data_IF_622661535478
#
_entry.id   IF_622661535478
#
_cell.length_a   1.000
_cell.length_b   1.000
_cell.length_c   1.000
_cell.angle_alpha   90.00
_cell.angle_beta   90.00
_cell.angle_gamma   90.00
#
_symmetry.space_group_name_H-M   'P 1'
#
loop_
_entity.id
_entity.type
_entity.pdbx_description
1 polymer ?
#
# COMPACT_ATOMS: atom_id res chain seq x y z
N UNK A 1 27.13 -28.50 13.41
CA UNK A 1 27.16 -27.20 11.86
C UNK A 1 26.15 -26.26 11.42
N UNK A 2 26.65 -24.85 11.70
CA UNK A 2 24.94 -24.46 11.40
C UNK A 2 24.27 -24.28 10.67
N UNK A 3 25.28 -25.11 9.05
CA UNK A 3 24.53 -24.89 7.64
C UNK A 3 24.05 -26.38 7.60
N UNK A 4 23.65 -27.20 8.69
CA UNK A 4 23.41 -28.63 8.17
C UNK A 4 24.30 -29.51 6.84
N UNK A 5 25.44 -29.47 7.00
CA UNK A 5 26.50 -30.18 6.20
C UNK A 5 26.94 -31.34 7.30
N UNK A 6 27.05 -32.59 6.46
CA UNK A 6 26.87 -32.92 5.30
C UNK A 6 25.38 -32.88 4.90
N UNK A 7 25.08 -32.88 3.73
CA UNK A 7 23.54 -32.99 3.40
C UNK A 7 23.58 -34.77 2.96
N UNK A 8 22.60 -35.26 3.05
CA UNK A 8 22.08 -36.26 2.01
C UNK A 8 22.33 -36.10 0.67
N UNK A 9 22.51 -37.22 -0.46
CA UNK A 9 23.38 -37.45 -1.48
C UNK A 9 22.02 -38.69 -1.78
N UNK A 10 21.82 -38.37 -3.70
CA UNK A 10 20.43 -39.07 -4.04
C UNK A 10 21.36 -39.54 -5.05
N UNK A 11 21.31 -40.58 -5.99
CA UNK A 11 21.89 -40.93 -6.69
C UNK A 11 21.16 -40.43 -8.70
N UNK A 12 19.69 -40.29 -8.13
CA UNK A 12 18.72 -40.32 -9.08
C UNK A 12 17.93 -39.39 -8.86
N UNK A 13 17.14 -38.40 -9.22
CA UNK A 13 16.05 -37.65 -9.17
C UNK A 13 15.19 -38.68 -8.93
N UNK A 14 14.22 -38.52 -7.87
CA UNK A 14 12.95 -39.63 -7.90
C UNK A 14 11.82 -38.76 -7.22
N UNK A 15 10.48 -39.37 -7.40
CA UNK A 15 9.39 -38.87 -6.10
C UNK A 15 9.16 -39.84 -5.20
N UNK A 16 9.14 -39.38 -3.53
CA UNK A 16 8.76 -40.43 -2.92
C UNK A 16 7.33 -40.90 -2.46
N UNK A 17 7.11 -42.31 -2.69
CA UNK A 17 5.93 -42.66 -2.82
C UNK A 17 5.35 -42.33 -1.63
N UNK A 18 5.54 -42.00 -0.24
CA UNK A 18 4.75 -41.99 0.88
C UNK A 18 4.52 -40.33 0.96
N UNK A 19 5.42 -39.49 0.67
CA UNK A 19 5.21 -38.64 0.89
C UNK A 19 4.80 -37.24 -0.20
N UNK A 20 5.03 -37.91 -1.26
CA UNK A 20 4.83 -37.44 -2.52
C UNK A 20 6.43 -36.49 -3.15
N UNK A 21 7.55 -36.03 -1.97
CA UNK A 21 8.63 -35.08 -2.39
C UNK A 21 9.39 -36.01 -3.52
N UNK A 22 9.42 -34.29 -4.29
CA UNK A 22 10.93 -34.89 -5.16
C UNK A 22 11.97 -34.70 -4.50
N UNK A 23 12.76 -35.71 -4.11
CA UNK A 23 14.33 -35.99 -4.42
C UNK A 23 15.05 -35.65 -5.93
N UNK A 24 15.91 -34.57 -5.68
CA UNK A 24 16.72 -34.22 -6.73
C UNK A 24 18.08 -34.85 -6.47
N UNK A 25 18.53 -35.42 -7.87
CA UNK A 25 19.64 -35.93 -7.68
C UNK A 25 20.83 -35.47 -7.29
N UNK A 26 22.00 -35.68 -6.07
CA UNK A 26 22.69 -34.91 -5.66
C UNK A 26 23.91 -36.23 -5.48
N UNK A 27 24.65 -35.74 -6.16
CA UNK A 27 26.09 -36.59 -6.00
C UNK A 27 27.19 -35.83 -5.09
N UNK A 28 27.69 -34.62 -4.36
CA UNK A 28 28.14 -33.90 -3.52
C UNK A 28 27.45 -33.44 -2.01
N UNK A 29 28.09 -34.35 -0.96
CA UNK A 29 27.29 -33.78 0.04
C UNK A 29 27.56 -32.25 0.70
N UNK A 30 28.61 -31.54 0.31
CA UNK A 30 29.15 -30.86 0.49
C UNK A 30 29.13 -29.65 -0.33
N UNK A 31 28.00 -29.86 -1.10
CA UNK A 31 27.50 -28.85 -1.94
C UNK A 31 26.20 -28.93 -1.77
N UNK A 32 25.71 -27.17 -2.05
CA UNK A 32 24.08 -27.04 -2.01
C UNK A 32 23.11 -27.69 -3.39
N UNK A 33 22.11 -27.94 -3.37
CA UNK A 33 21.43 -28.27 -4.02
C UNK A 33 20.87 -27.00 -5.03
N UNK A 34 21.75 -27.19 -6.37
CA UNK A 34 21.85 -25.74 -7.06
C UNK A 34 20.83 -26.48 -8.36
N UNK A 35 20.21 -24.94 -9.34
CA UNK A 35 19.88 -25.28 -10.63
C UNK A 35 20.56 -24.71 -11.90
N UNK A 36 21.00 -25.23 -12.86
CA UNK A 36 21.67 -25.02 -13.92
C UNK A 36 21.24 -23.15 -14.25
N UNK A 37 20.36 -22.93 -14.70
CA UNK A 37 19.81 -21.86 -14.77
C UNK A 37 19.94 -20.45 -13.71
N UNK A 38 19.14 -21.02 -12.28
CA UNK A 38 19.96 -19.95 -11.20
C UNK A 38 21.29 -19.79 -11.06
N UNK A 39 22.10 -20.47 -11.12
CA UNK A 39 23.43 -20.53 -10.97
C UNK A 39 24.03 -19.36 -12.24
N UNK A 40 23.55 -20.08 -13.77
CA UNK A 40 23.70 -18.96 -14.85
C UNK A 40 23.26 -18.07 -14.41
N UNK A 41 22.32 -17.11 -13.88
CA UNK A 41 21.92 -16.15 -13.60
C UNK A 41 22.52 -14.91 -12.23
N UNK A 42 22.48 -15.76 -11.21
CA UNK A 42 23.38 -15.17 -9.78
C UNK A 42 24.59 -14.91 -9.95
N UNK A 43 25.25 -15.98 -10.54
CA UNK A 43 26.97 -16.22 -10.26
C UNK A 43 26.72 -16.21 -9.13
N UNK A 44 26.52 -16.64 -7.95
CA UNK A 44 26.29 -16.76 -6.52
C UNK A 44 26.24 -18.20 -6.53
N UNK A 45 26.39 -18.73 -4.43
CA UNK A 45 26.17 -19.44 -4.40
C UNK A 45 24.64 -19.92 -3.88
N UNK A 46 23.69 -20.45 -4.36
CA UNK A 46 22.16 -20.48 -3.54
C UNK A 46 22.00 -21.87 -3.36
N UNK A 47 20.72 -22.09 -2.77
CA UNK A 47 20.22 -23.36 -1.94
C UNK A 47 18.78 -23.91 -2.55
N UNK A 48 18.77 -24.28 -3.49
CA UNK A 48 17.26 -24.76 -4.18
C UNK A 48 16.36 -26.08 -3.66
N UNK A 49 15.12 -25.67 -2.65
CA UNK A 49 14.38 -26.72 -2.00
C UNK A 49 13.09 -26.88 -2.70
N UNK A 50 13.11 -27.93 -3.18
CA UNK A 50 12.01 -28.69 -3.72
C UNK A 50 10.23 -28.05 -1.89
N UNK A 51 9.72 -27.27 -2.34
CA UNK A 51 8.11 -27.19 -1.55
C UNK A 51 7.00 -27.54 -2.04
N UNK A 52 6.87 -28.81 -1.24
CA UNK A 52 5.74 -29.75 -1.75
C UNK A 52 4.46 -29.87 -1.26
N UNK A 53 4.44 -28.94 0.39
CA UNK A 53 3.44 -28.71 1.06
C UNK A 53 2.90 -27.25 1.11
N UNK A 54 1.55 -27.21 0.49
CA UNK A 54 1.02 -25.66 0.58
C UNK A 54 1.44 -24.69 1.93
N UNK A 55 0.94 -25.95 2.92
CA UNK A 55 1.00 -25.08 4.03
C UNK A 55 3.00 -24.90 4.43
N UNK A 56 3.73 -25.54 4.01
CA UNK A 56 5.42 -25.58 4.19
C UNK A 56 5.85 -24.13 3.24
N UNK A 57 4.53 -23.73 1.95
CA UNK A 57 5.09 -22.94 0.95
C UNK A 57 4.98 -21.31 1.68
N UNK A 58 2.93 -21.50 2.65
CA UNK A 58 2.70 -20.49 2.78
C UNK A 58 2.97 -20.24 4.15
N UNK A 59 3.97 -20.94 5.01
CA UNK A 59 4.96 -20.60 6.41
C UNK A 59 6.33 -19.99 5.30
N UNK A 60 6.43 -20.33 3.99
CA UNK A 60 8.13 -19.78 3.44
C UNK A 60 8.06 -18.35 3.37
N UNK A 61 6.75 -18.27 2.28
CA UNK A 61 6.25 -17.05 1.79
C UNK A 61 6.04 -15.83 3.17
N UNK A 62 5.44 -16.45 4.72
CA UNK A 62 4.71 -15.77 5.42
C UNK A 62 6.32 -15.24 6.03
N UNK A 63 7.64 -16.02 6.31
CA UNK A 63 8.61 -15.68 7.13
C UNK A 63 9.24 -14.64 6.14
N UNK A 64 9.26 -14.95 4.92
CA UNK A 64 10.62 -14.81 3.85
C UNK A 64 9.77 -12.85 3.64
N UNK A 65 8.57 -12.68 3.77
CA UNK A 65 7.76 -11.30 3.74
C UNK A 65 7.79 -10.83 4.48
N UNK A 66 7.56 -11.51 6.23
CA UNK A 66 7.50 -10.32 7.28
C UNK A 66 9.29 -10.28 7.62
N UNK A 67 10.52 -11.07 6.75
CA UNK A 67 11.81 -10.59 7.10
C UNK A 67 11.86 -9.23 5.84
N UNK A 68 11.45 -9.03 5.16
CA UNK A 68 11.25 -8.02 3.78
C UNK A 68 10.87 -6.80 4.32
N UNK A 69 9.20 -7.39 4.72
CA UNK A 69 8.38 -6.20 5.61
C UNK A 69 8.90 -5.50 7.07
N UNK A 70 9.72 -6.28 7.49
CA UNK A 70 10.46 -6.16 8.58
C UNK A 70 10.77 -4.68 8.60
N UNK A 71 9.93 -3.62 9.52
CA UNK A 71 10.49 -1.88 9.48
C UNK A 71 11.90 -1.31 9.98
N UNK A 72 12.62 -1.01 9.45
CA UNK A 72 13.65 -0.92 9.80
C UNK A 72 13.90 0.20 10.89
N UNK A 73 13.10 0.50 10.70
CA UNK A 73 12.87 1.34 12.06
C UNK A 73 11.47 1.16 13.27
N UNK A 74 12.03 0.62 14.45
CA UNK A 74 10.55 0.60 15.49
C UNK A 74 10.55 2.34 15.59
N UNK A 75 8.83 2.40 16.01
CA UNK A 75 8.66 3.70 16.35
C UNK A 75 9.14 4.15 17.82
N UNK A 76 9.76 3.07 18.67
CA UNK A 76 10.02 3.86 19.69
C UNK A 76 11.66 4.80 19.30
N UNK A 77 12.53 4.11 18.62
CA UNK A 77 13.24 4.35 18.09
C UNK A 77 13.31 5.83 17.45
N UNK A 78 12.66 6.09 16.39
CA UNK A 78 12.22 7.04 15.59
C UNK A 78 12.01 7.91 17.05
N UNK A 79 10.96 8.25 17.70
CA UNK A 79 10.79 8.99 18.90
C UNK A 79 12.11 9.47 19.80
N UNK A 80 12.81 8.14 19.86
CA UNK A 80 14.22 8.81 20.75
C UNK A 80 14.89 9.40 19.86
N UNK A 81 15.28 9.14 18.46
CA UNK A 81 16.06 9.88 17.96
C UNK A 81 15.51 11.90 17.87
N UNK A 82 14.13 11.36 17.47
CA UNK A 82 13.77 12.99 17.67
C UNK A 82 14.15 13.57 19.01
N UNK A 83 13.74 13.20 19.98
CA UNK A 83 13.49 13.70 21.35
C UNK A 83 15.48 13.92 21.46
N UNK A 84 16.78 13.18 21.34
CA UNK A 84 17.37 13.49 21.29
C UNK A 84 18.13 14.47 20.18
N UNK A 85 18.02 14.99 18.97
CA UNK A 85 17.68 15.93 18.36
C UNK A 85 17.18 17.59 18.60
N UNK A 86 16.34 16.91 19.88
CA UNK A 86 15.87 17.94 20.43
C UNK A 86 17.04 18.73 21.68
N UNK A 87 16.99 17.59 22.47
CA UNK A 87 17.70 17.84 23.50
C UNK A 87 19.29 18.46 23.39
N UNK A 88 19.88 18.17 22.26
CA UNK A 88 21.18 18.20 21.74
C UNK A 88 21.24 19.89 21.06
N UNK A 89 20.35 20.32 20.62
CA UNK A 89 19.92 21.66 19.95
C UNK A 89 18.63 23.26 20.72
N UNK A 90 18.46 22.72 22.06
CA UNK A 90 18.65 23.81 22.75
C UNK A 90 18.91 25.21 22.77
N UNK A 91 20.25 25.27 22.30
CA UNK A 91 20.39 27.14 22.32
C UNK A 91 20.35 27.50 21.12
N UNK A 92 19.74 26.69 19.90
CA UNK A 92 19.73 26.54 18.53
C UNK A 92 17.33 26.93 18.60
N UNK A 93 17.29 26.40 19.88
CA UNK A 93 16.00 26.67 19.68
C UNK A 93 15.56 27.96 20.95
N UNK A 94 16.64 28.38 21.62
CA UNK A 94 17.04 29.31 22.15
C UNK A 94 17.54 31.20 21.42
N UNK A 95 17.89 30.11 20.45
CA UNK A 95 18.49 31.33 19.75
C UNK A 95 17.65 32.64 18.92
N UNK A 96 18.11 34.26 18.69
CA UNK A 96 17.06 34.59 18.29
C UNK A 96 16.84 34.40 16.77
N UNK A 97 17.26 33.49 16.08
CA UNK A 97 16.83 33.32 14.76
C UNK A 97 15.13 33.76 14.75
N UNK A 98 14.48 33.83 13.13
CA UNK A 98 13.75 33.40 13.11
C UNK A 98 12.96 31.95 12.74
N UNK A 99 11.78 32.04 13.38
CA UNK A 99 11.21 30.62 13.69
C UNK A 99 10.87 29.74 12.35
N UNK A 100 11.09 30.79 11.07
CA UNK A 100 11.34 29.62 10.38
C UNK A 100 12.48 28.91 10.11
N UNK A 101 13.68 29.74 10.30
CA UNK A 101 14.76 29.02 10.19
C UNK A 101 15.01 28.13 11.36
N UNK A 102 14.93 27.76 12.37
CA UNK A 102 14.97 27.42 13.52
C UNK A 102 14.12 25.98 12.94
N UNK A 103 12.76 26.03 12.47
CA UNK A 103 12.47 25.07 11.83
C UNK A 103 12.99 24.40 11.24
N UNK A 104 13.48 24.90 10.00
CA UNK A 104 13.85 24.14 8.61
C UNK A 104 15.28 23.34 9.49
N UNK A 105 16.09 24.18 10.23
CA UNK A 105 17.43 23.30 10.89
C UNK A 105 17.22 22.27 11.19
N UNK A 106 16.34 21.99 12.47
CA UNK A 106 15.29 21.33 13.32
C UNK A 106 15.14 20.39 12.32
N UNK A 107 14.12 20.51 10.92
CA UNK A 107 13.91 18.92 10.29
C UNK A 107 14.49 18.79 9.74
N UNK A 108 15.53 19.13 9.17
CA UNK A 108 16.83 18.60 8.59
C UNK A 108 17.60 17.94 9.29
N UNK A 109 17.98 18.24 11.00
CA UNK A 109 18.68 17.18 11.87
C UNK A 109 18.12 16.15 11.99
N UNK A 110 16.73 16.63 12.11
CA UNK A 110 15.57 15.07 12.62
C UNK A 110 16.02 14.31 11.85
N UNK A 111 15.39 14.14 10.41
CA UNK A 111 15.77 13.86 9.18
C UNK A 111 16.82 13.24 8.90
N UNK A 112 18.15 13.83 9.63
CA UNK A 112 19.69 13.07 9.19
C UNK A 112 19.67 12.39 10.54
N UNK A 113 19.45 12.78 11.28
CA UNK A 113 19.47 11.39 12.33
C UNK A 113 18.60 10.41 12.16
N UNK A 114 17.51 10.32 11.70
CA UNK A 114 16.33 9.50 11.13
C UNK A 114 16.75 8.51 9.81
N UNK A 115 17.64 9.26 9.20
CA UNK A 115 18.03 8.78 7.66
C UNK A 115 19.46 7.64 8.08
N UNK A 116 20.52 8.10 9.44
CA UNK A 116 21.44 7.28 9.88
C UNK A 116 20.83 6.05 10.57
N UNK A 117 19.83 6.39 11.22
CA UNK A 117 19.28 5.28 11.72
C UNK A 117 18.26 4.29 10.96
N UNK A 118 18.23 4.65 9.74
CA UNK A 118 17.42 3.80 8.76
C UNK A 118 17.99 3.12 7.81
N UNK A 119 18.01 1.57 7.84
CA UNK A 119 18.33 0.99 6.94
C UNK A 119 17.44 0.58 5.92
N UNK A 120 17.89 0.48 4.68
CA UNK A 120 17.45 -0.27 3.34
C UNK A 120 18.07 -1.60 3.13
N UNK A 121 16.65 -2.68 3.20
CA UNK A 121 17.34 -3.90 2.54
C UNK A 121 18.24 -3.87 1.00
N UNK A 122 19.03 -4.48 1.03
CA UNK A 122 19.60 -4.32 -0.89
C UNK A 122 18.48 -4.55 -1.72
N UNK A 123 17.50 -5.67 -1.48
CA UNK A 123 16.38 -5.78 -2.74
C UNK A 123 15.80 -4.67 -2.79
N UNK A 124 15.00 -3.93 -1.69
CA UNK A 124 14.73 -2.58 -2.02
C UNK A 124 15.34 -1.45 -2.43
N UNK A 125 16.29 -1.46 -2.21
CA UNK A 125 17.33 -0.14 -2.68
C UNK A 125 17.67 -0.69 -4.37
N UNK A 126 17.68 -1.74 -4.89
CA UNK A 126 17.81 -2.44 -5.82
C UNK A 126 16.41 -2.00 -6.84
N UNK A 127 15.46 -2.44 -6.18
CA UNK A 127 13.93 -2.13 -6.52
C UNK A 127 13.88 -0.71 -7.27
N UNK A 128 14.09 0.36 -6.57
CA UNK A 128 14.15 1.89 -6.40
C UNK A 128 15.13 2.03 -7.62
N UNK A 129 16.18 1.83 -7.72
CA UNK A 129 17.50 1.77 -8.95
C UNK A 129 16.66 1.71 -9.90
N UNK A 130 16.74 0.70 -10.32
CA UNK A 130 15.38 -0.28 -11.35
C UNK A 130 14.38 0.69 -12.06
N UNK A 131 13.85 1.26 -10.88
CA UNK A 131 12.62 2.05 -11.05
C UNK A 131 11.03 0.83 -11.31
N UNK A 132 11.34 -0.40 -10.91
CA UNK A 132 10.20 -0.93 -10.54
C UNK A 132 9.05 -0.44 -9.91
N UNK A 133 8.01 -0.59 -10.59
CA UNK A 133 6.95 -0.23 -9.87
C UNK A 133 6.82 -1.04 -8.41
N UNK A 134 5.91 -0.52 -7.74
CA UNK A 134 6.00 -0.78 -6.33
C UNK A 134 4.49 -1.93 -6.17
N UNK A 135 4.07 -2.57 -6.86
CA UNK A 135 3.17 -2.98 -6.70
C UNK A 135 2.41 -3.35 -8.48
N UNK A 136 2.35 -4.76 -8.27
CA UNK A 136 1.89 -5.06 -9.64
C UNK A 136 0.49 -5.80 -9.55
N UNK A 137 -0.56 -4.68 -10.33
CA UNK A 137 -1.81 -5.39 -10.43
C UNK A 137 -2.36 -5.47 -11.82
N UNK A 138 -3.25 -6.59 -12.31
CA UNK A 138 -3.78 -6.91 -13.04
C UNK A 138 -5.23 -5.78 -12.65
N UNK A 139 -5.65 -5.59 -11.99
CA UNK A 139 -7.00 -4.99 -11.54
C UNK A 139 -6.65 -3.36 -10.95
N UNK A 140 -7.38 -2.36 -11.08
CA UNK A 140 -7.90 -0.89 -10.78
C UNK A 140 -8.63 -0.93 -9.01
N UNK A 141 -8.01 -1.69 -8.41
CA UNK A 141 -8.81 -1.62 -7.19
C UNK A 141 -9.49 0.34 -6.94
N UNK A 142 -10.37 0.13 -6.58
CA UNK A 142 -11.50 1.53 -6.24
C UNK A 142 -11.91 1.67 -4.72
N UNK A 143 -11.16 2.77 -3.68
CA UNK A 143 -11.57 2.87 -2.69
C UNK A 143 -12.86 3.11 -2.41
N UNK A 144 -13.42 1.93 -1.17
CA UNK A 144 -14.55 2.05 -0.73
C UNK A 144 -14.76 2.58 0.48
N UNK A 145 -15.41 3.97 0.41
CA UNK A 145 -15.39 5.04 1.71
C UNK A 145 -16.81 4.07 2.03
N UNK A 146 -16.92 2.78 2.85
CA UNK A 146 -18.33 2.12 3.24
C UNK A 146 -19.00 2.64 4.35
N UNK A 147 -17.92 3.50 5.28
CA UNK A 147 -18.52 4.22 6.51
C UNK A 147 -19.40 5.02 6.24
N UNK A 148 -19.75 5.63 5.35
CA UNK A 148 -20.97 6.71 5.04
C UNK A 148 -21.93 6.04 4.44
N UNK A 149 -21.91 5.14 3.76
CA UNK A 149 -23.38 3.86 3.42
C UNK A 149 -23.68 3.25 4.78
N UNK A 150 -22.64 2.71 5.87
CA UNK A 150 -23.42 1.61 7.05
C UNK A 150 -23.95 2.85 7.82
N UNK A 151 -23.03 4.23 7.64
CA UNK A 151 -24.22 5.02 8.35
C UNK A 151 -25.73 5.36 8.12
N UNK A 152 -25.45 5.20 6.62
CA UNK A 152 -26.83 5.89 6.34
C UNK A 152 -28.02 4.61 6.31
N UNK A 153 -27.41 3.20 6.59
CA UNK A 153 -28.37 1.89 6.71
C UNK A 153 -28.83 2.10 8.20
N UNK A 154 -27.69 2.55 9.29
CA UNK A 154 -28.12 2.57 10.43
C UNK A 154 -29.00 3.43 11.04
N UNK A 155 -29.17 5.00 10.33
CA UNK A 155 -30.28 5.73 10.08
C UNK A 155 -31.54 5.54 10.25
N UNK A 156 -32.23 4.47 9.28
CA UNK A 156 -32.94 3.58 9.25
C UNK A 156 -33.21 2.61 10.75
N UNK A 157 -32.77 2.32 11.32
CA UNK A 157 -32.85 1.99 12.31
C UNK A 157 -32.85 2.55 14.16
N UNK A 158 -33.96 2.46 14.99
CA UNK A 158 -34.62 3.18 15.89
C UNK A 158 -33.29 2.76 16.79
N UNK A 159 -32.46 1.95 16.83
CA UNK A 159 -31.78 1.74 18.01
C UNK A 159 -30.11 2.23 18.29
N UNK A 160 -30.44 3.21 16.59
CA UNK A 160 -29.07 4.18 16.56
C UNK A 160 -28.95 5.27 17.61
N UNK A 161 -29.56 5.70 18.52
CA UNK A 161 -29.24 6.97 19.15
C UNK A 161 -27.71 7.39 19.58
N UNK A 162 -27.16 6.30 20.01
CA UNK A 162 -25.73 6.41 20.43
C UNK A 162 -24.87 5.83 19.52
N UNK A 163 -25.07 6.38 18.10
CA UNK A 163 -23.96 6.62 17.03
C UNK A 163 -23.78 7.79 16.84
N UNK A 164 -21.87 8.46 17.90
CA UNK A 164 -21.42 9.25 17.71
C UNK A 164 -21.75 10.41 16.60
N UNK A 165 -22.06 11.50 16.61
CA UNK A 165 -21.98 12.81 15.62
C UNK A 165 -20.80 12.65 15.00
N UNK A 166 -19.60 11.91 14.76
CA UNK A 166 -18.48 12.35 14.62
C UNK A 166 -18.40 11.19 12.96
N UNK A 167 -19.17 10.83 12.45
CA UNK A 167 -19.91 10.17 11.30
C UNK A 167 -20.38 11.03 10.08
N UNK A 168 -19.71 12.06 10.07
CA UNK A 168 -20.13 13.13 9.17
C UNK A 168 -19.84 12.40 7.37
N UNK A 169 -20.79 12.25 6.65
CA UNK A 169 -20.87 11.78 5.32
C UNK A 169 -19.41 12.78 5.03
N UNK A 170 -18.74 11.59 4.31
CA UNK A 170 -17.20 12.55 3.42
C UNK A 170 -17.57 13.22 1.94
N UNK A 171 -17.95 14.91 2.39
CA UNK A 171 -18.03 15.39 1.63
C UNK A 171 -16.74 15.06 -0.06
N UNK A 172 -16.67 14.39 -0.46
CA UNK A 172 -15.34 14.40 -1.79
C UNK A 172 -15.57 16.07 -2.18
N UNK A 173 -14.19 17.00 -2.08
CA UNK A 173 -14.20 17.98 -2.81
C UNK A 173 -13.35 17.80 -3.82
N UNK A 174 -14.19 18.15 -4.91
CA UNK A 174 -13.66 18.07 -5.78
C UNK A 174 -13.12 19.57 -6.69
N UNK A 175 -12.30 19.44 -7.02
CA UNK A 175 -11.34 21.13 -7.07
C UNK A 175 -12.06 21.25 -8.95
N UNK A 176 -12.66 21.75 -9.79
CA UNK A 176 -12.78 21.89 -10.97
C UNK A 176 -11.59 23.04 -11.15
N UNK A 177 -10.52 22.79 -11.86
CA UNK A 177 -9.36 22.71 -12.82
C UNK A 177 -9.67 23.38 -14.24
N UNK A 178 -10.82 23.65 -14.54
CA UNK A 178 -11.65 24.01 -15.89
C UNK A 178 -12.45 25.07 -16.12
N UNK A 179 -12.70 25.51 -14.78
CA UNK A 179 -13.03 26.96 -14.79
C UNK A 179 -12.24 28.02 -15.60
N UNK A 180 -13.31 28.83 -16.48
CA UNK A 180 -12.87 29.75 -17.24
C UNK A 180 -12.31 31.18 -16.52
N UNK A 181 -12.83 31.48 -15.26
CA UNK A 181 -12.78 32.70 -15.06
C UNK A 181 -11.56 32.47 -13.72
N UNK A 182 -10.81 31.02 -13.32
CA UNK A 182 -9.56 31.90 -12.90
C UNK A 182 -9.86 30.78 -11.04
N UNK A 183 -11.14 31.02 -11.02
CA UNK A 183 -11.69 30.59 -9.97
C UNK A 183 -11.71 29.17 -9.58
N UNK A 184 -11.25 28.22 -8.85
CA UNK A 184 -11.27 27.22 -8.20
C UNK A 184 -13.09 26.74 -8.04
N UNK A 185 -13.47 25.83 -8.11
CA UNK A 185 -15.17 26.13 -8.11
C UNK A 185 -14.78 24.14 -7.20
N UNK A 186 -15.25 24.78 -6.17
CA UNK A 186 -15.37 23.15 -4.85
C UNK A 186 -16.68 22.24 -5.34
N UNK A 187 -16.88 21.33 -5.68
CA UNK A 187 -17.82 21.01 -5.53
C UNK A 187 -18.09 19.47 -4.56
N UNK A 188 -19.19 20.00 -3.92
CA UNK A 188 -19.55 18.57 -2.49
C UNK A 188 -19.98 17.38 -3.31
N UNK A 189 -19.09 16.08 -3.53
CA UNK A 189 -19.77 15.31 -3.98
C UNK A 189 -19.81 14.25 -3.02
N UNK A 190 -21.14 13.23 -2.69
CA UNK A 190 -21.83 12.36 -1.57
C UNK A 190 -21.98 10.96 -2.74
N UNK A 191 -20.60 10.00 -2.67
CA UNK A 191 -20.53 8.64 -2.96
C UNK A 191 -21.84 8.24 -2.22
N UNK A 192 -22.88 8.33 -1.38
CA UNK A 192 -23.69 7.89 -0.24
C UNK A 192 -25.22 7.91 -1.37
N UNK A 193 -24.78 9.66 -1.57
CA UNK A 193 -26.38 10.72 -2.19
C UNK A 193 -26.11 9.97 -3.74
N UNK A 194 -24.97 10.03 -4.70
CA UNK A 194 -25.17 9.04 -5.58
C UNK A 194 -25.55 7.42 -5.86
N UNK A 195 -25.50 7.04 -4.92
CA UNK A 195 -26.15 5.68 -4.86
C UNK A 195 -27.96 5.67 -4.58
N UNK A 196 -28.44 6.34 -3.46
CA UNK A 196 -29.15 6.55 -2.65
C UNK A 196 -30.07 7.54 -4.23
N UNK A 197 -29.90 8.31 -4.96
CA UNK A 197 -30.29 9.26 -6.17
C UNK A 197 -30.01 8.84 -7.16
N UNK A 198 -29.92 7.47 -7.32
CA UNK A 198 -29.32 6.82 -8.47
C UNK A 198 -30.35 6.64 -10.07
N UNK A 199 -30.40 6.83 -11.04
CA UNK A 199 -31.79 6.64 -12.23
C UNK A 199 -32.50 5.12 -11.89
N UNK A 200 -33.66 5.37 -12.11
CA UNK A 200 -34.34 3.69 -11.79
C UNK A 200 -33.67 2.68 -12.64
N UNK A 201 -32.98 3.15 -13.83
CA UNK A 201 -32.09 1.67 -14.91
C UNK A 201 -31.00 1.40 -14.02
N UNK A 202 -30.96 1.73 -12.88
CA UNK A 202 -29.83 1.23 -12.12
C UNK A 202 -30.16 0.97 -10.65
N UNK A 203 -31.53 0.68 -10.66
CA UNK A 203 -32.31 0.31 -9.07
C UNK A 203 -31.72 -1.16 -9.00
N UNK A 204 -31.92 -2.00 -9.61
CA UNK A 204 -31.55 -3.34 -9.06
C UNK A 204 -29.65 -2.95 -8.69
N UNK A 205 -29.25 -2.50 -9.34
CA UNK A 205 -27.95 -2.67 -9.05
C UNK A 205 -27.10 -2.62 -7.40
N UNK A 206 -26.23 -3.31 -6.79
CA UNK A 206 -26.04 -3.25 -5.51
C UNK A 206 -24.91 -2.34 -5.24
N UNK A 207 -24.51 -1.36 -4.11
CA UNK A 207 -23.84 -0.69 -3.85
C UNK A 207 -21.92 -1.24 -4.11
N UNK A 208 -21.89 -2.57 -4.04
CA UNK A 208 -20.24 -3.09 -4.47
C UNK A 208 -20.38 -2.93 -5.99
N UNK A 209 -21.13 -3.30 -6.61
CA UNK A 209 -21.27 -2.85 -8.07
C UNK A 209 -21.14 -1.63 -8.91
N UNK A 210 -22.16 -0.66 -8.26
CA UNK A 210 -22.10 0.67 -8.13
C UNK A 210 -21.03 1.19 -8.34
N UNK A 211 -20.13 1.61 -7.04
CA UNK A 211 -18.97 1.72 -7.00
C UNK A 211 -17.75 1.31 -7.77
N UNK A 212 -18.06 0.18 -8.38
CA UNK A 212 -17.16 -0.89 -9.11
C UNK A 212 -17.42 -0.05 -10.49
N UNK A 213 -18.44 0.04 -10.92
CA UNK A 213 -18.53 0.19 -12.54
C UNK A 213 -18.83 1.87 -12.47
N UNK A 214 -19.49 2.37 -11.42
CA UNK A 214 -20.10 4.06 -11.93
C UNK A 214 -18.94 5.05 -12.54
N UNK A 215 -19.07 5.77 -12.74
CA UNK A 215 -17.60 6.63 -13.18
C UNK A 215 -18.29 8.12 -13.61
N UNK A 216 -17.66 8.86 -12.66
CA UNK A 216 -18.41 10.50 -12.67
C UNK A 216 -17.35 11.17 -13.68
N UNK A 217 -17.88 11.96 -14.50
CA UNK A 217 -17.13 12.41 -15.69
C UNK A 217 -18.01 14.03 -15.40
N UNK A 218 -16.90 15.20 -15.94
CA UNK A 218 -17.48 16.24 -16.10
C UNK A 218 -17.98 16.48 -17.49
N UNK A 219 -19.49 16.85 -17.16
CA UNK A 219 -20.28 17.21 -18.57
C UNK A 219 -19.58 18.74 -19.03
N UNK A 220 -19.32 18.20 -20.83
CA UNK A 220 -19.09 18.84 -21.47
C UNK A 220 -19.76 20.22 -21.90
N UNK A 221 -19.48 21.33 -22.54
CA UNK A 221 -20.23 22.35 -22.20
C UNK A 221 -21.81 22.17 -23.46
N UNK A 222 -21.24 21.36 -24.30
CA UNK A 222 -22.48 20.85 -25.75
C UNK A 222 -23.60 19.86 -24.94
N UNK A 223 -23.38 18.87 -23.97
CA UNK A 223 -24.02 18.53 -23.12
C UNK A 223 -24.62 18.90 -21.69
N UNK A 224 -23.94 19.86 -21.49
CA UNK A 224 -24.51 20.77 -20.57
C UNK A 224 -26.33 21.80 -20.99
N UNK A 225 -26.26 22.02 -22.07
CA UNK A 225 -26.52 22.73 -23.02
C UNK A 225 -28.12 22.28 -23.22
N UNK A 226 -27.72 20.59 -24.13
CA UNK A 226 -28.88 19.95 -24.48
C UNK A 226 -29.71 19.14 -22.82
N UNK A 227 -28.71 19.06 -21.66
CA UNK A 227 -29.70 18.37 -20.32
C UNK A 227 -30.70 19.42 -20.01
N UNK A 228 -30.17 20.98 -20.16
CA UNK A 228 -30.67 22.06 -19.59
C UNK A 228 -30.76 23.17 -20.06
N UNK A 229 -32.21 23.09 -20.72
CA UNK A 229 -32.67 24.22 -22.07
C UNK A 229 -33.10 25.39 -21.51
N UNK A 230 -33.29 25.91 -19.91
CA UNK A 230 -33.59 26.78 -19.71
C UNK A 230 -32.64 27.27 -18.79
N UNK A 231 -31.33 27.02 -18.77
CA UNK A 231 -30.38 27.76 -17.91
C UNK A 231 -29.56 29.15 -19.08
N UNK A 232 -30.55 29.51 -19.70
CA UNK A 232 -29.95 30.69 -20.33
C UNK A 232 -30.62 31.97 -20.71
N UNK A 233 -30.67 32.55 -19.84
CA UNK A 233 -30.98 33.85 -20.00
C UNK A 233 -31.29 34.90 -18.59
N UNK A 234 -30.10 35.29 -17.95
CA UNK A 234 -30.44 36.67 -17.04
C UNK A 234 -28.40 36.89 -17.54
#
# INVERSE_FOLDING_TARGET
>A
CKARFPRDTFRETAVDPESGTLIMKKGEAWLNTFTPAVSYLLRCNHDVTSLMSGTTIKSVIAYVADYITKTPLKTHVMFQSVQKVFERNTELLCSDKSRTDKARSMMTKMVNSLTAASEIGGPIAAMYLLKHPDHYTGHKFRPCYWRGFVLEVMRAWNDSKNISEEGRSTVVVALDEKSKSGQKRIVPLSPVLDYMWRPAEYEDICVYDWIRLNHKKSMSQSRRKQANPHCGKS
#
